data_IF_997601533358
#
_entry.id   IF_997601533358
#
_cell.length_a   1.000
_cell.length_b   1.000
_cell.length_c   1.000
_cell.angle_alpha   90.00
_cell.angle_beta   90.00
_cell.angle_gamma   90.00
#
_symmetry.space_group_name_H-M   'P 1'
#
loop_
_entity.id
_entity.type
_entity.pdbx_description
1 polymer ?
#
# COMPACT_ATOMS: atom_id res chain seq x y z
N UNK A 1 21.52 -15.67 -9.01
CA UNK A 1 21.90 -16.80 -8.23
C UNK A 1 21.32 -16.49 -7.24
N UNK A 2 19.77 -17.31 -7.32
CA UNK A 2 18.79 -17.32 -5.83
C UNK A 2 19.64 -18.38 -4.78
N UNK A 3 20.24 -18.01 -3.84
CA UNK A 3 20.53 -18.60 -2.59
C UNK A 3 18.88 -18.76 -1.49
N UNK A 4 18.84 -20.29 -1.58
CA UNK A 4 17.78 -20.86 -0.81
C UNK A 4 18.03 -20.12 0.49
N UNK A 5 17.06 -19.29 0.83
CA UNK A 5 16.85 -18.82 1.97
C UNK A 5 17.04 -20.39 3.42
N UNK A 6 17.64 -20.16 4.34
CA UNK A 6 17.86 -21.02 5.13
C UNK A 6 16.46 -21.28 6.01
N UNK A 7 15.74 -22.04 6.73
CA UNK A 7 14.89 -22.45 7.46
C UNK A 7 14.46 -21.08 8.12
N UNK A 8 15.30 -20.45 8.67
CA UNK A 8 14.85 -19.51 9.48
C UNK A 8 14.55 -17.69 8.71
N UNK A 9 15.19 -17.92 7.69
CA UNK A 9 14.84 -16.74 6.67
C UNK A 9 13.15 -17.40 6.35
N UNK A 10 12.99 -18.38 5.98
CA UNK A 10 11.46 -19.04 5.98
C UNK A 10 10.38 -18.64 6.86
N UNK A 11 10.48 -19.15 8.26
CA UNK A 11 9.83 -18.65 9.32
C UNK A 11 9.79 -16.97 9.92
N UNK A 12 10.66 -16.49 9.43
CA UNK A 12 11.23 -14.89 9.89
C UNK A 12 10.25 -14.53 8.82
N UNK A 13 9.76 -14.77 7.52
CA UNK A 13 8.87 -14.53 6.08
C UNK A 13 7.46 -14.54 6.39
N UNK A 14 7.34 -15.77 6.94
CA UNK A 14 6.06 -16.22 7.51
C UNK A 14 5.62 -15.32 8.63
N UNK A 15 6.16 -15.12 9.99
CA UNK A 15 6.08 -14.22 11.03
C UNK A 15 5.56 -13.03 10.45
N UNK A 16 6.18 -12.26 9.69
CA UNK A 16 6.22 -10.73 9.51
C UNK A 16 4.68 -11.10 8.56
N UNK A 17 4.53 -12.27 7.48
CA UNK A 17 3.50 -11.85 6.12
C UNK A 17 2.17 -12.30 6.91
N UNK A 18 2.26 -13.51 7.70
CA UNK A 18 0.77 -14.25 7.98
C UNK A 18 0.61 -12.93 8.93
N UNK A 19 0.05 -12.49 9.35
CA UNK A 19 -0.66 -10.94 10.34
C UNK A 19 -1.20 -9.87 9.39
N UNK A 20 -0.01 -9.63 8.32
CA UNK A 20 -0.87 -8.80 7.07
C UNK A 20 -1.71 -9.31 6.29
N UNK A 21 -1.05 -11.17 6.41
CA UNK A 21 -2.09 -12.05 4.89
C UNK A 21 -3.77 -12.17 5.51
N UNK A 22 -3.57 -12.15 6.84
CA UNK A 22 -5.24 -12.17 7.38
C UNK A 22 -5.63 -10.71 7.75
N UNK A 23 -5.57 -9.80 8.06
CA UNK A 23 -5.55 -8.58 7.87
C UNK A 23 -5.94 -8.43 6.60
N UNK A 24 -5.19 -8.64 5.63
CA UNK A 24 -5.99 -8.43 4.51
C UNK A 24 -7.04 -8.91 3.87
N UNK A 25 -7.25 -10.32 3.93
CA UNK A 25 -8.65 -10.93 4.08
C UNK A 25 -9.31 -10.40 4.93
N UNK A 26 -9.85 -10.23 5.95
CA UNK A 26 -10.10 -9.24 7.22
C UNK A 26 -11.05 -7.90 6.07
N UNK A 27 -10.00 -7.20 5.57
CA UNK A 27 -9.99 -5.74 4.84
C UNK A 27 -10.69 -5.95 3.65
N UNK A 28 -10.53 -6.77 2.63
CA UNK A 28 -11.28 -7.51 1.27
C UNK A 28 -12.88 -7.40 1.65
N UNK A 29 -13.00 -8.67 2.81
CA UNK A 29 -14.01 -8.77 2.68
C UNK A 29 -14.87 -7.83 3.36
N UNK A 30 -15.03 -7.23 4.09
CA UNK A 30 -14.73 -5.84 4.98
C UNK A 30 -15.62 -5.06 3.82
N UNK A 31 -14.23 -4.34 2.82
CA UNK A 31 -14.74 -4.15 1.57
C UNK A 31 -15.85 -4.17 0.84
N UNK A 32 -15.88 -5.36 0.55
CA UNK A 32 -16.36 -6.31 -0.14
C UNK A 32 -17.87 -6.39 -0.13
N UNK A 33 -18.06 -6.22 1.25
CA UNK A 33 -19.81 -6.05 1.86
C UNK A 33 -20.23 -4.69 1.63
N UNK A 34 -19.40 -3.88 1.77
CA UNK A 34 -19.95 -2.54 1.54
C UNK A 34 -20.39 -2.25 -0.21
N UNK A 35 -20.03 -3.07 -0.79
CA UNK A 35 -20.48 -2.68 -2.33
C UNK A 35 -22.26 -2.73 -2.39
N UNK A 36 -22.89 -3.42 -1.82
CA UNK A 36 -24.43 -2.92 -1.99
C UNK A 36 -24.88 -1.66 -1.27
N UNK A 37 -24.06 -0.92 -0.06
CA UNK A 37 -24.32 0.00 0.35
C UNK A 37 -24.03 1.02 -0.24
N UNK A 38 -23.22 1.22 -1.65
CA UNK A 38 -22.70 1.87 -2.65
C UNK A 38 -23.82 2.83 -3.22
N UNK A 39 -24.84 1.88 -3.94
CA UNK A 39 -26.21 2.63 -4.59
C UNK A 39 -26.70 4.06 -3.40
N UNK A 40 -26.71 3.16 -2.00
CA UNK A 40 -27.28 4.11 -1.14
C UNK A 40 -26.58 5.41 -0.83
N UNK A 41 -25.23 4.85 -0.25
CA UNK A 41 -24.31 5.94 0.34
C UNK A 41 -22.80 5.56 0.14
N UNK A 42 -22.62 6.40 -1.66
CA UNK A 42 -21.60 6.22 -2.37
C UNK A 42 -19.96 6.89 -1.33
N UNK A 43 -20.26 7.87 -0.91
CA UNK A 43 -19.30 8.70 -0.18
C UNK A 43 -18.94 8.18 1.23
N UNK A 44 -20.00 7.52 1.84
CA UNK A 44 -19.81 6.75 3.02
C UNK A 44 -18.80 5.70 2.81
N UNK A 45 -19.32 4.73 1.48
CA UNK A 45 -18.75 3.61 1.12
C UNK A 45 -17.00 4.08 0.48
N UNK A 46 -16.98 5.16 0.11
CA UNK A 46 -15.51 5.65 -0.78
C UNK A 46 -15.01 5.95 0.74
N UNK A 47 -14.98 6.45 1.57
CA UNK A 47 -14.48 7.10 2.49
C UNK A 47 -14.25 5.75 3.48
N UNK A 48 -14.99 5.02 3.74
CA UNK A 48 -14.63 4.31 4.95
C UNK A 48 -13.83 3.13 4.06
N UNK A 49 -13.75 2.83 2.78
CA UNK A 49 -13.26 1.70 2.01
C UNK A 49 -11.56 2.15 1.99
N UNK A 50 -11.84 3.53 1.55
CA UNK A 50 -10.25 3.91 1.22
C UNK A 50 -9.66 4.07 2.90
N UNK A 51 -10.34 4.33 3.81
CA UNK A 51 -9.87 4.31 5.48
C UNK A 51 -9.38 2.48 5.79
N UNK A 52 -9.72 1.76 5.29
CA UNK A 52 -9.53 0.12 5.84
C UNK A 52 -8.37 0.31 4.88
N UNK A 53 -8.32 0.80 3.44
CA UNK A 53 -7.30 0.09 2.57
C UNK A 53 -6.11 0.81 2.96
N UNK A 54 -5.76 2.10 3.36
CA UNK A 54 -4.85 2.64 4.32
C UNK A 54 -4.17 2.21 4.92
N UNK A 55 -4.86 0.78 6.24
CA UNK A 55 -4.16 0.23 7.07
C UNK A 55 -3.28 -0.95 6.50
N UNK A 56 -4.05 -1.89 5.65
CA UNK A 56 -3.06 -2.44 4.78
C UNK A 56 -1.94 -2.17 4.13
N UNK A 57 -2.34 -1.11 3.05
CA UNK A 57 -1.26 -0.79 2.52
C UNK A 57 -0.05 0.15 3.83
N UNK A 58 -0.09 0.48 4.77
CA UNK A 58 0.58 1.35 5.76
C UNK A 58 1.64 -0.01 6.22
N UNK A 59 0.76 -1.20 6.23
CA UNK A 59 1.61 -2.57 6.71
C UNK A 59 2.49 -2.78 5.90
N UNK A 60 2.19 -2.88 4.82
CA UNK A 60 3.28 -3.02 3.71
C UNK A 60 4.66 -2.36 3.96
N UNK A 61 4.53 -0.87 3.86
CA UNK A 61 5.44 0.25 3.99
C UNK A 61 5.92 -0.67 5.24
N UNK A 62 5.52 -0.67 6.63
CA UNK A 62 6.20 -0.96 8.03
C UNK A 62 6.89 -2.00 7.11
N UNK A 63 6.58 -3.34 6.77
CA UNK A 63 7.33 -4.47 6.67
C UNK A 63 8.86 -4.04 5.51
N UNK A 64 8.64 -3.16 4.50
CA UNK A 64 10.02 -2.59 3.96
C UNK A 64 10.71 -1.79 4.69
N UNK A 65 10.23 -1.02 5.21
CA UNK A 65 11.07 0.19 5.99
C UNK A 65 11.81 -0.21 7.43
N UNK A 66 10.65 -0.76 8.39
CA UNK A 66 10.66 -1.03 9.34
C UNK A 66 11.54 -2.63 9.82
N UNK A 67 10.53 -3.96 8.62
CA UNK A 67 11.15 -5.36 8.87
C UNK A 67 12.72 -5.66 8.38
N UNK A 68 12.54 -4.79 6.78
CA UNK A 68 14.05 -4.93 6.10
C UNK A 68 14.70 -4.33 5.89
N UNK A 69 14.15 -2.72 6.99
CA UNK A 69 15.44 -1.91 6.84
C UNK A 69 15.68 -1.12 5.47
N UNK A 70 14.68 -0.77 4.65
CA UNK A 70 15.05 0.54 3.69
C UNK A 70 14.80 1.44 3.90
N UNK A 71 15.99 2.13 3.55
CA UNK A 71 15.91 3.20 4.11
C UNK A 71 15.22 4.39 2.42
N UNK A 72 14.41 5.25 2.62
CA UNK A 72 13.63 6.11 1.49
C UNK A 72 14.30 7.52 2.21
N UNK A 73 14.64 8.39 1.23
CA UNK A 73 15.60 9.78 1.89
C UNK A 73 14.00 10.68 0.85
N UNK A 74 14.00 11.58 1.08
CA UNK A 74 13.07 12.95 0.73
C UNK A 74 13.89 14.04 0.47
N UNK A 75 13.82 14.93 -1.16
CA UNK A 75 14.28 16.00 -1.26
C UNK A 75 13.55 16.77 -2.17
N UNK A 76 13.39 18.11 -1.72
CA UNK A 76 12.59 19.30 -2.55
C UNK A 76 11.40 19.42 -1.08
N UNK A 77 10.59 20.15 -2.08
CA UNK A 77 9.28 20.85 -1.18
C UNK A 77 8.45 20.01 -0.14
N UNK A 78 7.87 20.14 0.96
CA UNK A 78 6.99 19.73 1.43
C UNK A 78 5.75 19.65 0.70
N UNK A 79 4.69 18.51 0.68
CA UNK A 79 3.18 18.53 -0.19
C UNK A 79 2.22 19.10 0.92
N UNK A 80 1.60 20.17 1.01
CA UNK A 80 -0.27 19.92 1.57
C UNK A 80 -0.16 18.96 2.06
N UNK A 81 -0.64 18.76 3.23
CA UNK A 81 -1.56 17.61 4.27
C UNK A 81 -2.75 17.50 3.27
N UNK A 82 -3.32 16.36 2.67
CA UNK A 82 -4.65 16.22 2.19
C UNK A 82 -4.80 16.63 1.16
N UNK A 83 -4.03 17.36 0.24
CA UNK A 83 -4.30 17.59 -0.98
C UNK A 83 -4.29 16.75 -1.95
N UNK A 84 -5.39 16.48 -2.79
CA UNK A 84 -4.92 16.42 -4.34
C UNK A 84 -3.29 16.48 -4.89
N UNK A 85 -2.85 15.31 -5.71
CA UNK A 85 -1.49 15.48 -6.30
C UNK A 85 -1.53 14.83 -7.30
N UNK A 86 -0.45 14.95 -8.45
CA UNK A 86 -0.67 14.15 -9.10
C UNK A 86 1.06 14.03 -9.33
N UNK A 87 1.36 12.62 -9.13
CA UNK A 87 2.84 11.92 -8.88
C UNK A 87 3.46 11.47 -10.46
N UNK A 88 4.27 11.85 -10.99
CA UNK A 88 4.75 11.22 -12.16
C UNK A 88 6.51 10.91 -10.91
N UNK A 89 6.47 9.99 -12.08
CA UNK A 89 7.60 8.51 -11.47
C UNK A 89 8.31 8.08 -12.97
N UNK A 90 9.70 7.83 -12.85
CA UNK A 90 9.98 6.89 -13.93
C UNK A 90 9.34 5.70 -13.23
N UNK A 91 10.20 4.50 -13.98
CA UNK A 91 9.63 3.26 -13.56
C UNK A 91 10.92 2.48 -13.64
N UNK A 92 11.14 2.06 -12.51
CA UNK A 92 12.51 1.31 -13.27
C UNK A 92 12.34 -0.53 -12.34
N UNK A 93 11.49 -0.62 -11.49
CA UNK A 93 10.97 -2.13 -11.32
C UNK A 93 9.63 -1.78 -10.11
N UNK A 94 8.56 -3.24 -9.76
CA UNK A 94 7.84 -3.75 -8.67
C UNK A 94 8.32 -2.94 -7.32
N UNK A 95 9.25 -2.51 -6.91
CA UNK A 95 9.91 -1.57 -5.90
C UNK A 95 8.96 -0.49 -5.63
N UNK A 96 9.18 -0.01 -6.43
CA UNK A 96 8.74 1.28 -7.26
C UNK A 96 7.30 2.73 -6.54
N UNK A 97 6.54 1.38 -5.97
CA UNK A 97 4.78 1.94 -5.55
C UNK A 97 5.77 2.64 -4.22
N UNK A 98 7.18 1.54 -3.54
CA UNK A 98 7.03 1.98 -2.08
C UNK A 98 7.19 3.84 -1.90
N UNK A 99 8.16 4.31 -2.52
CA UNK A 99 8.55 5.47 -2.92
C UNK A 99 7.33 6.56 -2.94
N UNK A 100 6.39 6.47 -3.89
CA UNK A 100 5.31 7.06 -4.26
C UNK A 100 4.49 6.77 -2.63
N UNK A 101 4.24 5.46 -2.31
CA UNK A 101 3.45 5.13 -0.92
C UNK A 101 3.88 5.77 0.21
N UNK A 102 5.54 6.21 0.51
CA UNK A 102 6.24 6.73 1.45
C UNK A 102 5.60 8.77 1.85
N UNK A 103 5.56 9.27 0.33
CA UNK A 103 5.32 10.05 -0.13
C UNK A 103 3.64 10.47 0.00
N UNK A 104 3.17 9.66 0.36
CA UNK A 104 1.07 9.74 -0.01
C UNK A 104 0.81 9.32 1.51
N UNK A 105 2.03 8.96 2.73
CA UNK A 105 2.14 8.72 3.70
C UNK A 105 2.74 9.63 4.40
N UNK A 106 3.41 10.73 4.63
CA UNK A 106 4.05 11.60 4.83
C UNK A 106 2.99 13.13 3.75
N UNK A 107 1.88 13.01 3.39
CA UNK A 107 1.06 13.66 2.94
C UNK A 107 -0.50 13.45 3.65
N UNK A 108 -0.66 12.21 4.24
CA UNK A 108 -1.73 12.04 4.42
C UNK A 108 -2.70 11.15 3.61
N UNK A 109 -2.51 10.97 2.58
CA UNK A 109 -2.97 10.62 1.46
C UNK A 109 -3.03 9.05 0.91
N UNK A 110 -2.54 8.39 1.69
CA UNK A 110 -2.33 5.95 1.18
C UNK A 110 -3.42 6.26 1.33
N UNK A 111 -4.51 5.74 2.18
CA UNK A 111 -5.92 5.49 1.56
C UNK A 111 -6.82 6.02 0.32
N UNK A 112 -6.11 7.23 -0.09
CA UNK A 112 -6.46 7.52 -1.47
C UNK A 112 -5.88 7.82 -2.53
N UNK A 113 -4.28 6.97 -2.44
CA UNK A 113 -3.44 6.65 -3.35
C UNK A 113 -3.70 5.51 -4.64
N UNK A 114 -3.85 6.37 -5.66
CA UNK A 114 -4.27 5.36 -7.22
C UNK A 114 -3.51 5.50 -8.37
N UNK A 115 -3.07 4.35 -8.69
CA UNK A 115 -2.39 4.07 -9.76
C UNK A 115 -2.83 3.64 -10.65
N UNK A 116 -2.06 4.59 -11.97
CA UNK A 116 -2.17 4.15 -13.38
C UNK A 116 -1.24 3.03 -13.78
N UNK A 117 -2.21 1.65 -14.32
CA UNK A 117 -0.79 1.00 -14.72
C UNK A 117 -1.24 0.90 -16.02
N UNK A 118 -0.19 0.65 -16.71
CA UNK A 118 -0.30 0.05 -18.21
C UNK A 118 -1.09 -0.25 -18.23
N UNK A 119 -1.89 -0.64 -19.88
CA UNK A 119 -3.00 -2.02 -20.07
C UNK A 119 -1.70 -3.18 -19.82
N UNK A 120 -0.89 -2.70 -20.73
CA UNK A 120 0.31 -4.45 -20.99
C UNK A 120 0.58 -5.11 -19.67
N UNK A 121 0.13 -4.63 -18.78
CA UNK A 121 0.57 -5.29 -17.40
C UNK A 121 -0.83 -6.39 -17.16
N UNK A 122 -1.58 -6.05 -17.77
CA UNK A 122 -2.58 -7.36 -18.00
C UNK A 122 -2.18 -8.59 -18.81
N UNK A 123 -1.81 -9.53 -18.30
CA UNK A 123 -1.45 -10.85 -18.60
C UNK A 123 -2.54 -11.10 -19.17
#
# INVERSE_FOLDING_TARGET
MAGHGNMLTHFRGAAILAPWVLWLLVADTAISLQLPLKWLAPEFVYNSSSRIAETVWYWIQIIFERYNGANITFSGDALPRGESAVVVANHVGWADFYMIQALAIKAGMLGRCRYFAKIQLRI
#
